data_IF_956682498809
#
_entry.id   IF_956682498809
#
_cell.length_a   1.000
_cell.length_b   1.000
_cell.length_c   1.000
_cell.angle_alpha   90.00
_cell.angle_beta   90.00
_cell.angle_gamma   90.00
#
_symmetry.space_group_name_H-M   'P 1'
#
loop_
_entity.id
_entity.type
_entity.pdbx_description
1 polymer ?
#
# COMPACT_ATOMS: atom_id res chain seq x y z
N UNK A 1 17.38 -7.62 -16.29
CA UNK A 1 16.33 -8.26 -15.99
C UNK A 1 16.03 -8.59 -14.86
N UNK A 2 14.87 -8.23 -14.11
CA UNK A 2 14.61 -8.77 -12.34
C UNK A 2 13.80 -10.07 -12.69
N UNK A 3 14.38 -11.43 -12.67
CA UNK A 3 14.40 -12.23 -12.90
C UNK A 3 13.33 -13.01 -11.57
N UNK A 4 12.74 -11.90 -11.09
CA UNK A 4 11.63 -12.07 -9.78
C UNK A 4 9.98 -12.42 -10.44
N UNK A 5 8.98 -13.28 -10.62
CA UNK A 5 7.52 -13.28 -10.87
C UNK A 5 7.08 -12.36 -9.77
N UNK A 6 6.42 -11.46 -10.43
CA UNK A 6 5.14 -10.34 -10.29
C UNK A 6 3.86 -10.63 -10.45
N UNK A 7 3.02 -10.22 -9.53
CA UNK A 7 1.53 -9.69 -9.87
C UNK A 7 0.92 -8.93 -10.74
N UNK A 8 0.80 -9.03 -12.06
CA UNK A 8 0.10 -8.22 -12.83
C UNK A 8 -1.30 -7.96 -12.84
N UNK A 9 -2.05 -6.43 -12.25
CA UNK A 9 -3.40 -6.65 -12.76
C UNK A 9 -3.22 -5.10 -13.39
N UNK A 10 -4.57 -5.55 -14.17
CA UNK A 10 -4.28 -4.43 -15.50
C UNK A 10 -6.00 -4.66 -15.99
N UNK A 11 -7.09 -3.43 -16.10
CA UNK A 11 -8.04 -3.44 -16.15
C UNK A 11 -8.17 -1.74 -16.50
N UNK A 12 -9.44 -1.66 -17.67
CA UNK A 12 -9.77 0.12 -18.19
C UNK A 12 -10.63 0.33 -17.08
N UNK A 13 -11.03 -0.25 -16.12
CA UNK A 13 -11.81 -0.09 -14.83
C UNK A 13 -11.47 -0.30 -14.01
N UNK A 14 -10.80 0.36 -13.16
CA UNK A 14 -10.16 0.50 -11.35
C UNK A 14 -10.53 0.46 -10.31
N UNK A 15 -12.27 0.58 -10.88
CA UNK A 15 -13.14 0.41 -9.40
C UNK A 15 -13.60 -0.82 -8.89
N UNK A 16 -13.67 -1.96 -10.33
CA UNK A 16 -14.40 -3.13 -10.25
C UNK A 16 -13.36 -4.49 -10.20
N UNK A 17 -11.74 -4.01 -10.51
CA UNK A 17 -10.50 -4.34 -10.92
C UNK A 17 -9.97 -4.35 -9.76
N UNK A 18 -10.30 -5.24 -8.36
CA UNK A 18 -9.14 -5.46 -7.46
C UNK A 18 -8.54 -6.45 -6.68
N UNK A 19 -7.70 -6.64 -5.72
CA UNK A 19 -7.79 -8.16 -4.87
C UNK A 19 -7.62 -7.17 -3.51
N UNK A 20 -8.30 -8.26 -2.70
CA UNK A 20 -8.80 -7.58 -1.55
C UNK A 20 -8.07 -8.69 -0.49
N UNK A 21 -7.41 -8.43 0.78
CA UNK A 21 -7.29 -9.26 2.20
C UNK A 21 -8.05 -8.41 3.17
N UNK A 22 -8.60 -9.77 3.89
CA UNK A 22 -9.35 -10.97 3.41
C UNK A 22 -10.04 -11.07 2.57
N UNK A 23 -9.97 -11.91 1.95
CA UNK A 23 -11.36 -12.23 1.10
C UNK A 23 -12.63 -12.33 1.66
N UNK A 24 -12.68 -13.02 2.77
CA UNK A 24 -14.14 -12.92 3.69
C UNK A 24 -14.64 -11.54 3.87
N UNK A 25 -15.84 -11.04 3.79
CA UNK A 25 -16.02 -9.77 4.11
C UNK A 25 -16.30 -10.05 5.95
N UNK A 26 -16.51 -10.54 6.66
CA UNK A 26 -16.28 -11.03 8.12
C UNK A 26 -15.11 -11.30 8.96
N UNK A 27 -14.41 -11.08 7.90
CA UNK A 27 -12.78 -11.53 8.99
C UNK A 27 -11.84 -10.30 8.83
N UNK A 28 -10.69 -9.96 9.55
CA UNK A 28 -10.14 -9.21 9.74
C UNK A 28 -8.35 -9.67 10.05
N UNK A 29 -8.03 -8.61 8.90
CA UNK A 29 -6.34 -9.53 8.75
C UNK A 29 -5.85 -8.97 10.55
N UNK A 30 -6.44 -8.31 11.33
CA UNK A 30 -5.75 -7.79 13.02
C UNK A 30 -4.20 -7.68 12.82
N UNK A 31 -3.89 -7.08 11.55
CA UNK A 31 -2.34 -6.75 11.70
C UNK A 31 -2.11 -5.49 12.82
N UNK A 32 -1.00 -5.24 13.71
CA UNK A 32 -1.10 -4.19 14.74
C UNK A 32 0.05 -3.53 14.31
N UNK A 33 1.23 -3.73 13.25
CA UNK A 33 2.14 -3.03 12.69
C UNK A 33 2.08 -1.91 11.91
N UNK A 34 2.53 -1.17 12.57
CA UNK A 34 2.62 0.57 12.60
C UNK A 34 2.92 0.56 10.54
N UNK A 35 3.67 0.30 10.31
CA UNK A 35 4.36 0.34 9.05
C UNK A 35 3.39 -0.12 7.87
N UNK A 36 3.21 -0.35 6.94
CA UNK A 36 2.64 -1.11 5.62
C UNK A 36 3.71 -0.69 3.97
N UNK A 37 4.15 -1.20 3.80
CA UNK A 37 5.29 -1.15 2.70
C UNK A 37 4.81 -1.43 0.84
N UNK A 38 4.41 -1.14 0.31
CA UNK A 38 3.66 -1.80 -0.87
C UNK A 38 4.87 -1.78 -2.27
N UNK A 39 5.57 -2.84 -2.59
CA UNK A 39 6.85 -2.58 -3.99
C UNK A 39 5.91 -2.91 -5.42
N UNK A 40 5.36 -1.88 -5.96
CA UNK A 40 4.81 -1.21 -7.46
C UNK A 40 5.53 -1.41 -8.39
N UNK A 41 5.23 -1.33 -9.57
CA UNK A 41 5.75 -0.67 -10.62
C UNK A 41 5.04 -0.12 -10.95
N UNK A 42 5.15 1.40 -11.38
CA UNK A 42 3.96 2.25 -11.81
C UNK A 42 4.30 1.87 -13.97
N UNK A 43 2.92 1.81 -13.85
CA UNK A 43 2.30 1.22 -15.44
C UNK A 43 2.16 2.62 -16.44
N UNK A 44 2.39 3.96 -15.84
CA UNK A 44 1.70 5.46 -16.24
C UNK A 44 0.27 5.34 -16.88
N UNK A 45 -0.45 4.82 -15.61
CA UNK A 45 -2.16 4.55 -15.49
C UNK A 45 -2.44 4.66 -14.28
N UNK A 46 -3.79 4.84 -14.26
CA UNK A 46 -4.60 5.32 -12.82
C UNK A 46 -4.34 4.12 -11.52
N UNK A 47 -3.59 4.31 -10.92
CA UNK A 47 -3.57 3.49 -9.78
C UNK A 47 -4.07 3.88 -8.43
N UNK A 48 -4.52 3.08 -7.85
CA UNK A 48 -5.04 3.03 -6.16
C UNK A 48 -5.05 2.22 -5.04
N UNK A 49 -4.75 1.98 -3.79
CA UNK A 49 -5.12 0.90 -2.91
C UNK A 49 -6.07 1.71 -1.76
N UNK A 50 -6.33 0.63 -1.32
CA UNK A 50 -7.09 1.05 0.48
C UNK A 50 -6.56 0.40 1.14
N UNK A 51 -6.67 1.03 2.48
CA UNK A 51 -6.30 0.24 4.08
C UNK A 51 -7.49 0.57 4.79
N UNK A 52 -8.18 -0.46 5.13
CA UNK A 52 -9.07 0.16 6.36
C UNK A 52 -8.40 -0.39 8.04
N UNK A 53 -8.15 0.46 8.61
CA UNK A 53 -7.83 0.27 9.96
C UNK A 53 -9.12 0.27 10.92
N UNK A 54 -8.56 -0.05 12.21
CA UNK A 54 -9.19 0.20 13.39
C UNK A 54 -8.80 1.20 14.22
N UNK A 55 -9.35 2.06 14.38
CA UNK A 55 -8.68 2.93 16.14
C UNK A 55 -8.99 2.41 16.97
N UNK A 56 -8.51 3.03 18.21
CA UNK A 56 -8.76 2.80 19.82
C UNK A 56 -9.95 3.52 20.37
N UNK A 57 -11.03 3.76 19.54
CA UNK A 57 -12.46 3.66 19.77
C UNK A 57 -13.28 2.74 19.18
N UNK A 58 -12.63 1.73 18.43
CA UNK A 58 -13.49 1.08 17.64
C UNK A 58 -14.08 1.05 15.97
N UNK A 59 -14.19 2.31 15.95
CA UNK A 59 -13.91 3.00 14.74
C UNK A 59 -13.69 2.45 13.15
N UNK A 60 -14.01 2.19 12.34
CA UNK A 60 -13.33 1.79 11.16
C UNK A 60 -12.95 3.13 10.43
N UNK A 61 -11.52 3.20 9.97
CA UNK A 61 -11.06 4.30 8.95
C UNK A 61 -10.55 3.97 8.13
N UNK A 62 -11.10 4.05 6.92
CA UNK A 62 -10.27 3.85 5.50
C UNK A 62 -9.27 5.01 4.69
N UNK A 63 -8.23 4.29 4.57
CA UNK A 63 -7.54 5.15 3.50
C UNK A 63 -7.34 4.85 2.31
N UNK A 64 -7.35 5.80 1.58
CA UNK A 64 -7.13 5.58 0.17
C UNK A 64 -6.10 6.27 -0.40
N UNK A 65 -4.94 5.92 -1.00
CA UNK A 65 -4.16 6.37 -1.79
C UNK A 65 -4.19 6.37 -3.42
N UNK A 66 -4.17 7.82 -4.24
CA UNK A 66 -4.18 6.90 -5.46
C UNK A 66 -3.47 8.24 -6.48
N UNK A 67 -3.24 8.12 -7.65
CA UNK A 67 -2.12 8.70 -8.39
C UNK A 67 -2.87 9.83 -9.33
N UNK A 68 -3.94 9.88 -9.25
CA UNK A 68 -4.95 10.71 -10.24
C UNK A 68 -5.84 11.55 -9.10
N UNK A 69 -5.47 11.60 -7.62
CA UNK A 69 -5.82 12.40 -6.79
C UNK A 69 -4.94 13.69 -6.68
N UNK A 70 -4.97 14.82 -6.43
CA UNK A 70 -4.05 15.66 -6.34
C UNK A 70 -4.20 16.76 -4.61
N UNK A 71 -5.09 16.72 -3.99
CA UNK A 71 -5.25 16.86 -2.77
C UNK A 71 -5.78 15.76 -1.90
N UNK A 72 -5.04 15.78 -0.53
CA UNK A 72 -5.85 15.22 0.88
C UNK A 72 -6.92 15.67 1.02
N UNK A 73 -7.91 14.59 0.83
CA UNK A 73 -9.07 15.09 1.49
C UNK A 73 -9.42 13.91 2.84
N UNK A 74 -9.99 14.67 4.16
CA UNK A 74 -10.08 13.95 5.07
C UNK A 74 -11.91 13.74 5.56
N UNK A 75 -12.44 12.49 5.34
CA UNK A 75 -13.86 12.66 5.86
C UNK A 75 -13.73 11.37 6.90
N UNK A 76 -15.11 11.78 7.57
CA UNK A 76 -15.06 11.04 8.82
C UNK A 76 -15.12 9.50 9.03
N UNK A 77 -15.32 8.98 7.62
CA UNK A 77 -14.85 6.99 7.59
C UNK A 77 -13.92 7.12 6.34
N UNK A 78 -13.25 8.07 5.84
CA UNK A 78 -12.46 8.13 4.72
C UNK A 78 -11.33 9.17 4.55
N UNK A 79 -10.37 8.94 4.39
CA UNK A 79 -9.17 9.40 3.93
C UNK A 79 -8.64 9.53 2.50
N UNK A 80 -8.42 10.22 1.47
CA UNK A 80 -8.45 9.57 0.34
C UNK A 80 -7.13 10.93 0.53
N UNK A 81 -5.74 10.44 -0.30
CA UNK A 81 -4.69 11.06 -0.12
C UNK A 81 -3.53 10.57 -1.71
N UNK A 82 -2.95 11.74 -2.41
CA UNK A 82 -2.61 11.64 -3.36
C UNK A 82 -1.34 11.29 -3.15
N UNK A 83 -0.74 10.20 -4.23
CA UNK A 83 0.16 9.61 -4.16
C UNK A 83 1.29 9.93 -5.81
N UNK A 84 2.41 10.13 -5.46
CA UNK A 84 3.34 10.25 -6.70
C UNK A 84 3.93 9.31 -6.90
N UNK A 85 4.41 8.54 -8.12
CA UNK A 85 5.00 6.92 -8.35
C UNK A 85 5.89 7.66 -9.24
N UNK A 86 7.65 7.34 -9.38
CA UNK A 86 7.94 7.83 -9.98
C UNK A 86 8.38 6.69 -11.37
N UNK A 87 8.72 6.50 -12.54
CA UNK A 87 9.15 5.69 -13.67
C UNK A 87 9.42 4.45 -13.44
N UNK A 88 8.72 2.96 -13.34
CA UNK A 88 9.83 1.83 -13.34
C UNK A 88 9.37 1.73 -11.75
N UNK A 89 10.09 0.95 -10.75
CA UNK A 89 10.15 -0.08 -9.39
C UNK A 89 10.09 1.39 -8.47
N UNK A 90 8.56 1.06 -7.57
CA UNK A 90 8.66 1.94 -6.52
C UNK A 90 8.33 1.51 -4.83
N UNK A 91 9.12 1.81 -4.27
CA UNK A 91 8.89 1.53 -2.64
C UNK A 91 7.54 2.53 -2.26
N UNK A 92 6.49 1.87 -1.72
CA UNK A 92 5.57 3.01 -1.08
C UNK A 92 5.79 2.87 0.24
N UNK A 93 5.80 3.47 1.03
CA UNK A 93 5.74 3.25 2.69
C UNK A 93 4.63 4.13 3.22
N UNK A 94 3.49 3.48 3.83
CA UNK A 94 2.55 4.13 4.43
C UNK A 94 2.89 3.95 6.12
N UNK A 95 3.30 5.09 6.99
CA UNK A 95 3.00 5.27 8.65
C UNK A 95 1.65 5.16 9.07
N UNK A 96 0.43 3.89 9.18
CA UNK A 96 -0.52 3.94 9.85
C UNK A 96 -1.34 5.03 11.11
N UNK A 97 -0.35 4.90 11.71
CA UNK A 97 -0.42 5.03 13.22
C UNK A 97 -0.40 7.12 12.91
N UNK A 98 0.76 7.52 12.16
CA UNK A 98 1.34 8.98 11.84
C UNK A 98 -0.44 9.22 11.02
N UNK A 99 -1.14 8.25 9.57
CA UNK A 99 -1.59 8.61 9.23
C UNK A 99 -3.20 8.92 10.02
N UNK A 100 -3.12 8.17 10.90
CA UNK A 100 -4.98 7.84 11.81
C UNK A 100 -4.34 9.17 12.91
N UNK A 101 -3.57 9.06 13.28
CA UNK A 101 -3.24 10.62 14.32
C UNK A 101 -3.40 11.69 13.78
N UNK A 102 -2.52 11.61 12.70
CA UNK A 102 -2.90 13.21 11.84
C UNK A 102 -4.57 13.95 11.35
N UNK A 103 -5.17 12.50 10.98
CA UNK A 103 -6.53 12.74 10.03
C UNK A 103 -7.59 13.20 11.44
N UNK A 104 -7.46 12.08 12.43
CA UNK A 104 -8.51 11.54 13.04
C UNK A 104 -8.30 11.80 14.53
N UNK A 105 -7.23 12.23 15.12
CA UNK A 105 -6.60 12.56 16.42
C UNK A 105 -6.75 11.13 16.90
N UNK A 106 -7.13 10.02 16.95
CA UNK A 106 -7.11 9.15 17.36
C UNK A 106 -5.93 7.74 17.21
N UNK A 107 -5.95 6.96 17.90
CA UNK A 107 -4.66 5.69 17.96
C UNK A 107 -5.09 4.96 17.40
N UNK A 108 -3.94 4.20 16.43
CA UNK A 108 -3.75 3.17 15.40
C UNK A 108 -4.31 1.82 16.55
N UNK A 109 -4.95 0.84 16.14
CA UNK A 109 -5.04 -0.33 16.79
C UNK A 109 -4.63 -1.30 15.76
N UNK A 110 -5.35 -1.62 14.74
CA UNK A 110 -4.48 -2.53 14.19
C UNK A 110 -5.42 -2.70 12.18
N UNK A 111 -4.52 -3.07 11.35
CA UNK A 111 -5.20 -3.29 10.20
C UNK A 111 -5.74 -4.05 10.09
N UNK A 112 -6.98 -3.88 9.36
CA UNK A 112 -8.00 -4.86 9.02
C UNK A 112 -8.63 -5.47 7.79
N UNK A 113 -7.90 -4.49 6.80
CA UNK A 113 -8.02 -4.73 5.63
C UNK A 113 -7.13 -4.13 4.33
N UNK A 114 -6.73 -4.81 3.40
CA UNK A 114 -6.05 -4.30 2.28
C UNK A 114 -6.69 -4.46 0.64
N UNK A 115 -7.07 -3.65 -0.23
CA UNK A 115 -7.46 -3.66 -1.27
C UNK A 115 -6.32 -3.30 -2.10
N UNK A 116 -6.10 -3.71 -3.00
CA UNK A 116 -5.27 -3.50 -3.68
C UNK A 116 -5.69 -3.12 -5.67
N UNK A 117 -6.23 -1.91 -6.54
CA UNK A 117 -6.76 -1.58 -7.35
C UNK A 117 -6.24 -2.10 -8.22
N UNK A 118 -6.78 -2.38 -9.37
CA UNK A 118 -5.75 -2.58 -10.86
C UNK A 118 -4.67 -1.34 -11.62
N UNK A 119 -4.19 -1.86 -12.86
CA UNK A 119 -3.09 -1.08 -13.55
C UNK A 119 -2.09 -0.61 -12.16
N UNK A 120 -1.21 -2.13 -11.87
CA UNK A 120 -0.41 -1.99 -11.39
C UNK A 120 0.87 -3.18 -11.35
N UNK A 121 1.88 -3.53 -11.42
CA UNK A 121 2.78 -4.75 -11.19
C UNK A 121 3.01 -4.58 -9.30
N UNK A 122 2.34 -5.82 -8.78
CA UNK A 122 2.72 -6.20 -7.88
C UNK A 122 4.28 -7.11 -7.21
N UNK A 123 5.03 -6.46 -6.93
CA UNK A 123 5.90 -7.44 -6.22
C UNK A 123 5.88 -7.79 -4.81
N UNK A 124 5.45 -6.95 -3.60
CA UNK A 124 5.58 -7.34 -2.70
C UNK A 124 4.60 -6.17 -1.70
N UNK A 125 3.64 -7.13 -0.64
CA UNK A 125 2.96 -6.24 0.28
C UNK A 125 3.79 -6.62 1.83
N UNK A 126 4.37 -5.93 2.77
CA UNK A 126 4.28 -6.25 4.01
C UNK A 126 4.33 -5.37 5.19
N UNK A 127 4.45 -5.67 6.34
CA UNK A 127 3.77 -5.31 7.43
C UNK A 127 5.54 -5.20 8.29
N UNK A 128 5.83 -3.85 8.63
CA UNK A 128 6.65 -3.83 9.67
C UNK A 128 6.42 -2.56 10.89
N UNK A 129 7.36 -2.71 11.82
CA UNK A 129 7.20 -2.16 13.30
C UNK A 129 8.26 -1.01 13.08
N UNK A 130 9.01 -0.78 12.61
CA UNK A 130 9.54 0.21 12.30
C UNK A 130 10.67 0.39 10.18
N UNK A 131 10.58 1.46 9.88
CA UNK A 131 11.25 1.62 8.49
C UNK A 131 12.92 1.09 8.84
N UNK A 132 13.27 0.08 8.47
CA UNK A 132 14.35 -0.71 8.07
C UNK A 132 15.16 0.11 6.77
N UNK A 133 16.31 0.07 6.88
CA UNK A 133 17.14 0.69 5.49
C UNK A 133 17.25 -0.87 4.93
N UNK A 134 17.87 -0.14 3.06
CA UNK A 134 18.06 -1.41 2.50
C UNK A 134 19.53 -2.10 2.79
N UNK A 135 20.05 -2.06 4.36
CA UNK A 135 20.99 -2.57 4.47
C UNK A 135 20.76 -3.88 5.31
N UNK A 136 19.47 -3.28 6.07
CA UNK A 136 18.85 -4.30 7.30
C UNK A 136 17.81 -5.01 6.49
N UNK A 137 17.67 -5.03 5.61
CA UNK A 137 16.53 -5.61 5.26
C UNK A 137 17.16 -7.12 4.80
N UNK A 138 16.42 -8.33 4.84
CA UNK A 138 16.56 -9.44 4.32
C UNK A 138 16.77 -9.19 2.69
N UNK A 139 17.60 -9.80 2.36
CA UNK A 139 18.24 -10.25 0.63
C UNK A 139 16.53 -10.40 0.03
N UNK A 140 15.64 -11.08 0.09
CA UNK A 140 14.25 -11.27 -0.20
C UNK A 140 13.65 -10.15 -0.17
N UNK A 141 13.49 -9.35 0.85
CA UNK A 141 13.15 -7.20 0.46
C UNK A 141 13.75 -6.49 0.08
N UNK A 142 14.95 -6.85 -0.18
CA UNK A 142 15.57 -5.77 -1.05
C UNK A 142 15.17 -6.02 -2.27
N UNK A 143 15.27 -4.28 -2.74
CA UNK A 143 14.55 -4.18 -4.32
C UNK A 143 16.00 -4.37 -4.98
N UNK A 144 16.65 -5.17 -5.54
CA UNK A 144 17.39 -5.99 -6.69
C UNK A 144 16.91 -5.58 -7.59
N UNK A 145 17.54 -4.50 -8.33
CA UNK A 145 17.24 -3.83 -9.36
C UNK A 145 18.70 -4.75 -10.35
N UNK A 146 18.17 -5.64 -11.22
CA UNK A 146 19.77 -6.43 -11.75
C UNK A 146 20.21 -5.53 -12.81
N UNK A 147 21.77 -5.50 -12.00
CA UNK A 147 23.13 -5.81 -12.61
C UNK A 147 23.13 -5.97 -14.21
N UNK A 148 23.35 -4.44 -14.63
CA UNK A 148 23.57 -4.95 -16.27
C UNK A 148 24.74 -5.79 -16.37
N UNK A 149 24.64 -6.81 -16.94
CA UNK A 149 25.91 -7.65 -17.22
C UNK A 149 26.44 -7.07 -18.44
N UNK A 150 27.97 -6.12 -17.88
CA UNK A 150 28.45 -6.09 -19.20
C UNK A 150 28.56 -7.02 -20.24
N UNK A 151 28.59 -6.62 -21.69
CA UNK A 151 28.84 -7.83 -22.44
C UNK A 151 30.18 -8.13 -22.69
#
# INVERSE_FOLDING_TARGET
MISSSVIEIVSPNLSNTYITCPAQLNRTLAIKLPYIVFVVKNLDKYFSFEIEVLDDHGTKQRFRASNYQSITRVKPYITTMPMRLDPGWNQVVFHLADCVKRAYGTNYAETTRVTVHANCRLRRIYFTDRLYSEEELPAEFKLFLPVEKPA
#
